data_IF_120003367993
#
_entry.id   IF_120003367993
#
_cell.length_a   1.000
_cell.length_b   1.000
_cell.length_c   1.000
_cell.angle_alpha   90.00
_cell.angle_beta   90.00
_cell.angle_gamma   90.00
#
_symmetry.space_group_name_H-M   'P 1'
#
loop_
_entity.id
_entity.type
_entity.pdbx_description
1 polymer ?
#
# COMPACT_ATOMS: atom_id res chain seq x y z
N UNK A 1 31.23 4.48 -62.13
CA UNK A 1 31.19 3.58 -60.74
C UNK A 1 29.87 4.01 -60.02
N UNK A 2 28.98 3.51 -59.90
CA UNK A 2 28.07 4.22 -59.55
C UNK A 2 27.76 3.72 -57.84
N UNK A 3 28.00 4.65 -57.44
CA UNK A 3 28.04 4.43 -55.90
C UNK A 3 26.50 3.84 -55.30
N UNK A 4 26.60 2.31 -54.84
CA UNK A 4 25.26 2.27 -54.63
C UNK A 4 24.92 2.18 -53.16
N UNK A 5 23.49 2.66 -53.26
CA UNK A 5 22.97 3.29 -52.38
C UNK A 5 22.78 2.91 -50.68
N UNK A 6 23.73 3.30 -49.48
CA UNK A 6 23.60 2.76 -48.67
C UNK A 6 22.57 1.73 -47.60
N UNK A 7 22.41 0.89 -47.67
CA UNK A 7 21.21 0.53 -46.92
C UNK A 7 20.63 1.10 -45.92
N UNK A 8 19.64 1.55 -45.77
CA UNK A 8 19.16 1.92 -44.21
C UNK A 8 19.06 1.37 -43.33
N UNK A 9 19.68 1.27 -41.56
CA UNK A 9 19.06 0.54 -40.81
C UNK A 9 17.98 0.09 -40.32
N UNK A 10 17.36 -0.89 -39.72
CA UNK A 10 15.94 -1.32 -39.48
C UNK A 10 15.69 -0.22 -38.76
N UNK A 11 14.49 -0.05 -38.36
CA UNK A 11 14.02 0.90 -37.13
C UNK A 11 14.07 0.13 -35.98
N UNK A 12 13.87 -0.99 -35.79
CA UNK A 12 14.42 -2.27 -34.47
C UNK A 12 15.66 -1.90 -33.89
N UNK A 13 16.83 -2.03 -35.06
CA UNK A 13 18.64 -2.01 -35.02
C UNK A 13 18.63 -0.26 -34.44
N UNK A 14 17.80 0.45 -34.71
CA UNK A 14 18.12 1.96 -34.45
C UNK A 14 17.79 2.11 -33.13
N UNK A 15 16.41 1.51 -32.68
CA UNK A 15 15.82 1.69 -31.26
C UNK A 15 16.56 0.97 -30.59
N UNK A 16 17.31 -0.13 -30.72
CA UNK A 16 18.09 -1.00 -29.41
C UNK A 16 19.11 -0.27 -29.37
N UNK A 17 19.95 0.30 -30.38
CA UNK A 17 21.26 1.33 -30.33
C UNK A 17 20.46 2.42 -29.55
N UNK A 18 19.73 2.60 -29.91
CA UNK A 18 19.80 4.46 -29.09
C UNK A 18 19.46 3.94 -27.09
N UNK A 19 18.76 3.01 -27.34
CA UNK A 19 18.48 2.42 -25.66
C UNK A 19 19.87 1.99 -24.93
N UNK A 20 20.74 0.99 -26.01
CA UNK A 20 22.06 1.24 -25.45
C UNK A 20 22.80 2.34 -24.94
N UNK A 21 22.36 3.26 -26.13
CA UNK A 21 23.19 4.47 -25.45
C UNK A 21 22.64 5.29 -24.50
N UNK A 22 21.60 5.26 -24.09
CA UNK A 22 20.36 6.01 -22.95
C UNK A 22 21.35 5.07 -21.96
N UNK A 23 20.98 3.30 -21.66
CA UNK A 23 21.93 2.96 -20.87
C UNK A 23 22.95 3.04 -19.88
N UNK A 24 24.07 3.24 -21.52
CA UNK A 24 25.30 3.89 -21.11
C UNK A 24 25.43 5.01 -19.80
N UNK A 25 24.46 6.27 -20.44
CA UNK A 25 24.44 7.48 -19.60
C UNK A 25 23.02 7.50 -18.78
N UNK A 26 22.74 6.87 -17.76
CA UNK A 26 21.52 7.54 -16.94
C UNK A 26 21.27 8.91 -16.33
N UNK A 27 20.60 9.05 -16.57
CA UNK A 27 19.90 10.39 -15.52
C UNK A 27 19.98 10.02 -13.71
N UNK A 28 21.18 10.75 -12.95
CA UNK A 28 21.32 10.03 -12.02
C UNK A 28 20.68 11.17 -10.94
N UNK A 29 20.40 12.52 -11.46
CA UNK A 29 20.09 14.01 -10.77
C UNK A 29 18.92 13.66 -10.48
N UNK A 30 19.01 13.85 -8.96
CA UNK A 30 16.88 13.74 -8.62
C UNK A 30 16.73 15.09 -7.84
N UNK A 31 15.27 15.34 -7.69
CA UNK A 31 15.04 16.63 -6.94
C UNK A 31 14.07 15.63 -5.96
N UNK A 32 13.72 16.59 -4.82
CA UNK A 32 12.25 16.16 -4.02
C UNK A 32 11.02 17.41 -5.05
N UNK A 33 10.44 17.00 -4.81
CA UNK A 33 9.06 17.23 -5.24
C UNK A 33 7.80 17.19 -4.04
N UNK A 34 6.89 17.69 -4.12
CA UNK A 34 5.65 17.97 -3.50
C UNK A 34 4.95 16.76 -4.23
N UNK A 35 3.99 15.60 -3.37
CA UNK A 35 3.31 14.78 -3.78
C UNK A 35 1.92 15.09 -4.75
N UNK A 36 1.80 16.05 -4.77
CA UNK A 36 1.05 16.91 -5.96
C UNK A 36 1.79 16.84 -7.18
N UNK A 37 2.99 17.14 -7.48
CA UNK A 37 3.66 17.79 -8.35
C UNK A 37 4.38 16.31 -9.18
N UNK A 38 4.24 14.91 -8.33
CA UNK A 38 4.69 13.87 -8.42
C UNK A 38 4.03 12.85 -9.44
N UNK A 39 3.04 13.54 -10.41
CA UNK A 39 2.07 12.57 -11.12
C UNK A 39 2.77 12.56 -12.33
N UNK A 40 3.16 11.41 -13.18
CA UNK A 40 4.01 11.28 -14.49
C UNK A 40 5.63 11.21 -13.91
N UNK A 41 6.61 11.69 -12.60
CA UNK A 41 7.90 11.29 -12.71
C UNK A 41 8.15 9.92 -12.48
N UNK A 42 9.70 9.70 -12.46
CA UNK A 42 10.11 8.56 -12.18
C UNK A 42 10.73 8.21 -10.47
N UNK A 43 10.52 7.58 -9.72
CA UNK A 43 10.75 7.86 -8.03
C UNK A 43 12.87 7.46 -8.64
N UNK A 44 13.18 8.52 -7.49
CA UNK A 44 15.07 8.23 -7.62
C UNK A 44 15.46 6.74 -6.57
N UNK A 45 14.52 6.66 -6.23
CA UNK A 45 14.56 5.51 -5.09
C UNK A 45 13.42 4.93 -4.64
N UNK A 46 13.59 3.70 -4.00
CA UNK A 46 12.48 2.69 -3.46
C UNK A 46 11.98 3.24 -2.55
N UNK A 47 10.33 3.26 -2.34
CA UNK A 47 9.77 3.46 -1.31
C UNK A 47 9.50 2.55 -0.28
N UNK A 48 9.88 2.65 0.89
CA UNK A 48 9.62 1.40 1.65
C UNK A 48 9.07 1.90 2.90
N UNK A 49 7.84 1.16 3.23
CA UNK A 49 6.81 1.76 4.01
C UNK A 49 7.45 2.14 5.81
N UNK A 50 6.78 2.73 6.28
CA UNK A 50 8.00 2.49 7.81
C UNK A 50 7.12 2.85 9.04
N UNK A 51 6.20 1.78 8.51
CA UNK A 51 4.97 1.92 9.66
C UNK A 51 3.97 0.92 9.02
N UNK A 52 3.41 -0.32 9.73
CA UNK A 52 2.38 -0.58 9.09
C UNK A 52 0.88 -0.57 9.66
N UNK A 53 0.26 -0.74 8.44
CA UNK A 53 -0.97 -0.34 8.19
C UNK A 53 -2.00 -1.15 7.36
N UNK A 54 -2.86 -1.68 8.48
CA UNK A 54 -3.27 -0.49 9.59
C UNK A 54 -2.19 -1.16 11.15
N UNK A 55 -2.22 0.04 11.81
CA UNK A 55 -0.86 -0.13 12.70
C UNK A 55 -1.09 -0.87 13.99
N UNK A 56 -2.51 -1.28 14.22
CA UNK A 56 -3.19 -2.59 14.93
C UNK A 56 -4.07 -2.98 14.64
N UNK A 57 -4.81 -4.57 14.89
CA UNK A 57 -6.04 -5.50 15.04
C UNK A 57 -6.88 -4.52 14.67
N UNK A 58 -7.90 -4.28 13.88
CA UNK A 58 -8.99 -3.84 13.78
C UNK A 58 -9.90 -4.59 13.34
N UNK A 59 -11.46 -4.08 13.49
CA UNK A 59 -12.60 -4.69 12.87
C UNK A 59 -12.79 -4.04 11.32
N UNK A 60 -12.87 -5.46 10.35
CA UNK A 60 -13.30 -5.23 9.33
C UNK A 60 -14.67 -4.83 8.99
N UNK A 61 -15.25 -5.03 10.06
CA UNK A 61 -16.78 -4.70 9.94
C UNK A 61 -17.62 -4.12 11.19
N UNK A 62 -18.71 -3.60 11.15
CA UNK A 62 -19.89 -3.22 11.82
C UNK A 62 -19.89 -4.85 12.88
N UNK A 63 -19.83 -5.13 14.15
CA UNK A 63 -20.10 -6.29 14.69
C UNK A 63 -19.84 -6.71 16.30
N UNK A 64 -19.78 -7.50 16.78
CA UNK A 64 -19.32 -7.78 18.26
C UNK A 64 -18.14 -8.50 18.26
N UNK A 65 -17.18 -7.84 19.34
CA UNK A 65 -16.05 -8.68 19.60
C UNK A 65 -16.28 -8.78 20.60
N UNK A 66 -15.78 -10.37 21.37
CA UNK A 66 -16.17 -11.48 21.86
C UNK A 66 -14.61 -12.18 22.06
N UNK A 67 -14.23 -12.51 23.48
CA UNK A 67 -13.41 -13.89 23.34
C UNK A 67 -14.40 -15.46 23.28
N UNK A 68 -13.88 -15.67 22.12
CA UNK A 68 -14.64 -17.53 21.84
C UNK A 68 -14.43 -18.02 22.73
N UNK A 69 -13.32 -18.55 23.64
CA UNK A 69 -13.69 -19.17 25.33
C UNK A 69 -14.85 -18.96 26.25
N UNK A 70 -15.45 -17.78 26.00
CA UNK A 70 -16.48 -17.64 27.05
C UNK A 70 -17.61 -17.64 26.28
N UNK A 71 -17.51 -17.78 25.15
CA UNK A 71 -19.00 -18.51 24.06
C UNK A 71 -19.19 -19.60 24.19
N UNK A 72 -20.68 -20.52 24.66
CA UNK A 72 -21.00 -21.48 24.51
C UNK A 72 -21.92 -21.64 23.82
N UNK A 73 -22.22 -20.33 22.80
CA UNK A 73 -23.90 -20.47 22.07
C UNK A 73 -24.82 -19.43 22.50
N UNK A 74 -24.55 -19.10 23.89
CA UNK A 74 -26.00 -18.13 24.80
C UNK A 74 -25.52 -16.32 23.92
N UNK A 75 -26.23 -16.18 24.35
CA UNK A 75 -26.62 -14.36 24.37
C UNK A 75 -25.32 -13.94 25.21
N UNK A 76 -24.51 -13.00 24.63
CA UNK A 76 -23.60 -12.35 25.87
C UNK A 76 -24.38 -10.96 25.84
N UNK A 77 -24.33 -10.11 27.35
CA UNK A 77 -24.52 -9.30 27.37
C UNK A 77 -23.59 -8.01 26.45
N UNK A 78 -24.02 -6.74 25.78
CA UNK A 78 -22.81 -5.93 25.63
C UNK A 78 -22.25 -4.90 27.05
N UNK A 79 -21.17 -5.36 27.25
CA UNK A 79 -20.49 -4.24 28.19
C UNK A 79 -19.97 -3.27 27.72
N UNK A 80 -19.29 -2.96 26.65
CA UNK A 80 -18.89 -1.08 25.68
C UNK A 80 -19.80 -1.20 24.27
N UNK A 81 -19.24 0.11 23.94
CA UNK A 81 -19.13 -0.06 22.18
C UNK A 81 -18.05 0.55 21.77
N UNK A 82 -17.27 0.64 20.81
CA UNK A 82 -15.95 0.90 20.33
C UNK A 82 -15.92 1.90 19.16
N UNK A 83 -15.58 2.64 18.67
CA UNK A 83 -15.81 3.68 17.96
C UNK A 83 -14.17 3.58 16.86
N UNK A 84 -14.73 3.76 16.45
CA UNK A 84 -12.94 3.92 15.08
C UNK A 84 -12.71 5.37 15.96
N UNK A 85 -10.97 4.94 15.98
CA UNK A 85 -10.25 6.09 16.67
C UNK A 85 -10.23 6.41 18.71
N UNK A 86 -11.04 5.30 18.97
CA UNK A 86 -11.11 5.60 20.76
C UNK A 86 -10.34 4.12 20.63
N UNK A 87 -9.39 3.91 21.52
CA UNK A 87 -9.05 2.94 22.40
C UNK A 87 -10.26 1.83 22.94
N UNK A 88 -10.10 0.63 23.30
CA UNK A 88 -11.49 0.07 23.82
C UNK A 88 -10.82 -0.03 25.32
N UNK A 89 -11.62 -0.43 26.41
CA UNK A 89 -11.50 -0.97 27.65
C UNK A 89 -11.27 -2.32 27.67
N UNK A 90 -10.45 -3.50 28.27
CA UNK A 90 -10.81 -4.44 28.73
C UNK A 90 -12.10 -5.16 28.60
N UNK A 91 -12.02 -6.18 27.85
CA UNK A 91 -13.54 -6.72 27.95
C UNK A 91 -13.86 -7.63 28.83
N UNK A 92 -15.01 -7.49 29.45
CA UNK A 92 -15.20 -7.79 31.04
C UNK A 92 -15.43 -9.66 30.64
N UNK A 93 -15.34 -9.96 31.65
CA UNK A 93 -15.66 -11.49 31.34
C UNK A 93 -17.21 -12.07 31.19
N UNK A 94 -17.08 -12.70 30.16
CA UNK A 94 -18.64 -13.54 29.56
C UNK A 94 -19.68 -12.23 29.26
N UNK A 95 -18.82 -10.86 28.68
CA UNK A 95 -20.02 -10.54 27.35
C UNK A 95 -19.13 -9.89 26.59
N UNK A 96 -19.59 -8.90 25.85
CA UNK A 96 -19.34 -8.51 24.22
C UNK A 96 -18.73 -7.09 24.27
N UNK A 97 -18.14 -7.01 23.61
CA UNK A 97 -18.53 -5.29 23.10
C UNK A 97 -19.10 -5.02 21.74
N UNK A 98 -19.96 -4.27 21.32
CA UNK A 98 -20.51 -3.67 20.19
C UNK A 98 -19.38 -2.34 19.41
N UNK A 99 -18.47 -3.34 18.01
CA UNK A 99 -17.44 -2.47 17.23
C UNK A 99 -17.93 -2.15 16.31
N UNK A 100 -17.03 -1.11 16.10
CA UNK A 100 -17.36 -0.54 14.80
C UNK A 100 -16.32 -0.61 13.54
N UNK A 101 -16.44 -0.17 12.09
CA UNK A 101 -15.20 -0.74 11.71
C UNK A 101 -14.30 0.44 11.75
N UNK A 102 -13.36 -0.15 11.23
CA UNK A 102 -11.74 0.54 11.70
C UNK A 102 -11.53 0.57 13.26
N UNK A 103 -12.26 0.08 13.69
CA UNK A 103 -12.11 0.36 15.72
C UNK A 103 -11.26 -0.94 15.97
N UNK A 104 -10.23 -0.22 16.94
CA UNK A 104 -9.60 -1.24 17.53
C UNK A 104 -9.96 -2.26 17.94
N UNK A 105 -9.76 -3.53 18.13
CA UNK A 105 -9.93 -5.22 18.57
C UNK A 105 -9.24 -5.59 19.87
#
# INVERSE_FOLDING_TARGET
MSAEPKALMPVENAIARLLEMAEAAPITQHERVLLADAEGRVLATDLVSTLDLPPWPNSAMDGYALRVADWRGEPLPVSQRIFAGQAPEPLAPGTCARIFTGAPV
#
